data_IF_911457992647
#
_entry.id   IF_911457992647
#
_cell.length_a   1.000
_cell.length_b   1.000
_cell.length_c   1.000
_cell.angle_alpha   90.00
_cell.angle_beta   90.00
_cell.angle_gamma   90.00
#
_symmetry.space_group_name_H-M   'P 1'
#
loop_
_entity.id
_entity.type
_entity.pdbx_description
1 polymer ?
#
# COMPACT_ATOMS: atom_id res chain seq x y z
N UNK A 1 -38.99 22.06 -22.73
CA UNK A 1 -37.90 21.12 -22.83
C UNK A 1 -37.35 21.35 -24.44
N UNK A 2 -36.64 21.95 -24.19
CA UNK A 2 -36.11 22.55 -25.50
C UNK A 2 -34.61 21.23 -25.75
N UNK A 3 -35.07 20.45 -26.98
CA UNK A 3 -33.58 19.59 -27.15
C UNK A 3 -32.68 20.20 -27.34
N UNK A 4 -31.21 20.26 -26.38
CA UNK A 4 -30.34 20.31 -26.77
C UNK A 4 -29.37 19.86 -28.10
N UNK A 5 -29.23 21.11 -28.56
CA UNK A 5 -28.58 20.52 -30.12
C UNK A 5 -27.12 19.41 -29.49
N UNK A 6 -27.26 18.47 -30.23
CA UNK A 6 -25.92 18.07 -30.04
C UNK A 6 -24.40 18.61 -30.21
N UNK A 7 -24.76 19.56 -30.91
CA UNK A 7 -22.79 20.42 -31.42
C UNK A 7 -22.90 21.33 -30.02
N UNK A 8 -24.16 22.07 -28.93
CA UNK A 8 -23.89 23.18 -28.00
C UNK A 8 -22.52 22.75 -27.49
N UNK A 9 -21.67 24.01 -27.50
CA UNK A 9 -20.33 23.99 -27.18
C UNK A 9 -20.46 24.01 -25.60
N UNK A 10 -21.30 23.99 -24.83
CA UNK A 10 -21.51 24.16 -23.27
C UNK A 10 -21.21 22.80 -23.07
N UNK A 11 -22.34 22.08 -23.95
CA UNK A 11 -22.21 20.73 -23.65
C UNK A 11 -21.06 19.88 -23.91
N UNK A 12 -19.83 20.34 -24.85
CA UNK A 12 -18.93 19.60 -25.03
C UNK A 12 -18.11 19.96 -24.48
N UNK A 13 -17.77 21.59 -23.53
CA UNK A 13 -17.27 21.91 -22.71
C UNK A 13 -16.97 21.29 -20.84
N UNK A 14 -18.58 21.05 -20.73
CA UNK A 14 -18.98 20.13 -19.43
C UNK A 14 -18.68 18.60 -19.92
N UNK A 15 -18.53 18.40 -21.14
CA UNK A 15 -17.92 16.44 -20.89
C UNK A 15 -16.42 16.34 -21.09
N UNK A 16 -16.10 17.47 -21.77
CA UNK A 16 -14.27 17.77 -21.46
C UNK A 16 -13.86 18.16 -20.14
N UNK A 17 -14.49 19.27 -19.35
CA UNK A 17 -14.05 19.24 -18.10
C UNK A 17 -13.81 18.02 -17.34
N UNK A 18 -15.25 16.89 -17.51
CA UNK A 18 -15.30 15.74 -16.58
C UNK A 18 -13.97 14.70 -17.66
N UNK A 19 -14.17 14.65 -18.17
CA UNK A 19 -12.99 13.58 -18.78
C UNK A 19 -11.66 14.04 -18.58
N UNK A 20 -11.21 14.88 -18.40
CA UNK A 20 -10.00 15.47 -17.97
C UNK A 20 -9.90 14.98 -16.85
N UNK A 21 -10.68 15.66 -15.58
CA UNK A 21 -10.76 15.13 -14.08
C UNK A 21 -10.56 13.58 -13.94
N UNK A 22 -11.71 13.30 -14.99
CA UNK A 22 -11.50 11.63 -14.64
C UNK A 22 -10.06 11.07 -15.06
N UNK A 23 -10.33 11.47 -16.22
CA UNK A 23 -8.47 11.01 -16.46
C UNK A 23 -7.10 11.26 -15.91
N UNK A 24 -7.17 12.58 -15.13
CA UNK A 24 -6.64 13.44 -14.44
C UNK A 24 -6.24 12.19 -13.12
N UNK A 25 -7.30 12.03 -12.34
CA UNK A 25 -7.88 11.21 -11.46
C UNK A 25 -7.17 9.60 -11.88
N UNK A 26 -7.67 8.81 -12.82
CA UNK A 26 -6.65 7.77 -13.23
C UNK A 26 -5.52 7.34 -13.14
N UNK A 27 -4.58 8.82 -13.84
CA UNK A 27 -3.25 9.16 -13.83
C UNK A 27 -2.86 9.43 -12.44
N UNK A 28 -2.76 9.96 -12.12
CA UNK A 28 -3.02 9.65 -10.48
C UNK A 28 -2.72 8.24 -9.95
N UNK A 29 -3.84 7.86 -9.91
CA UNK A 29 -3.61 6.55 -9.04
C UNK A 29 -2.24 5.82 -9.69
N UNK A 30 -2.58 5.80 -10.93
CA UNK A 30 -0.79 4.71 -11.58
C UNK A 30 0.24 5.34 -11.10
N UNK A 31 0.23 6.73 -11.10
CA UNK A 31 1.60 7.12 -11.39
C UNK A 31 1.75 7.08 -9.50
N UNK A 32 1.25 7.36 -8.73
CA UNK A 32 1.20 7.43 -7.16
C UNK A 32 1.51 5.78 -6.77
N UNK A 33 0.83 4.76 -7.73
CA UNK A 33 1.68 3.42 -7.21
C UNK A 33 2.40 2.82 -7.63
N UNK A 34 3.21 3.18 -9.16
CA UNK A 34 4.16 3.07 -9.20
C UNK A 34 5.51 3.51 -8.46
N UNK A 35 5.10 4.86 -7.74
CA UNK A 35 5.91 5.47 -6.99
C UNK A 35 6.30 4.72 -5.56
N UNK A 36 5.50 3.76 -5.62
CA UNK A 36 6.02 2.64 -4.43
C UNK A 36 7.17 1.44 -4.57
N UNK A 37 7.31 1.48 -5.94
CA UNK A 37 8.24 0.66 -6.70
C UNK A 37 10.07 0.90 -5.11
N UNK A 38 10.35 1.70 -5.71
CA UNK A 38 11.53 2.07 -4.61
C UNK A 38 11.40 1.27 -3.41
N UNK A 39 10.24 1.37 -2.29
CA UNK A 39 10.21 0.53 -1.36
C UNK A 39 9.70 -0.95 -1.34
N UNK A 40 9.81 -1.20 -2.70
CA UNK A 40 9.62 -2.86 -2.62
C UNK A 40 10.73 -3.36 -3.11
N UNK A 41 11.35 -2.34 -3.93
CA UNK A 41 12.87 -2.75 -4.20
C UNK A 41 14.05 -2.82 -2.76
N UNK A 42 13.81 -1.89 -1.70
CA UNK A 42 14.00 -1.47 -0.36
C UNK A 42 14.29 -2.87 0.24
N UNK A 43 12.96 -3.18 0.32
CA UNK A 43 12.67 -4.29 1.36
C UNK A 43 12.83 -5.56 0.60
N UNK A 44 13.04 -5.96 -0.72
CA UNK A 44 13.88 -7.14 -1.67
C UNK A 44 15.50 -7.36 -1.11
N UNK A 45 16.19 -5.97 -1.23
CA UNK A 45 17.60 -5.68 -1.02
C UNK A 45 17.53 -6.28 0.05
N UNK A 46 17.23 -5.68 1.87
CA UNK A 46 16.98 -5.64 2.57
C UNK A 46 16.92 -7.39 2.56
N UNK A 47 15.97 -8.01 2.06
CA UNK A 47 15.39 -9.27 2.45
C UNK A 47 16.80 -10.54 1.99
N UNK A 48 17.25 -9.84 0.80
CA UNK A 48 18.53 -10.79 -0.05
C UNK A 48 19.59 -10.84 1.10
N UNK A 49 20.15 -9.39 1.56
CA UNK A 49 20.95 -8.94 2.27
C UNK A 49 20.95 -9.96 3.78
N UNK A 50 20.12 -9.93 4.24
CA UNK A 50 19.72 -10.41 5.63
C UNK A 50 19.84 -11.97 5.72
N UNK A 51 19.37 -12.58 4.18
CA UNK A 51 19.19 -14.20 4.09
C UNK A 51 20.84 -14.30 3.59
N UNK A 52 21.34 -13.71 3.01
CA UNK A 52 22.79 -14.13 1.76
C UNK A 52 24.06 -13.77 3.73
N UNK A 53 23.21 -12.87 4.30
CA UNK A 53 24.43 -12.40 5.68
C UNK A 53 24.20 -14.10 6.61
N UNK A 54 23.05 -14.57 6.40
CA UNK A 54 22.47 -15.18 7.79
C UNK A 54 23.59 -16.88 6.94
N UNK A 55 23.21 -16.80 5.99
CA UNK A 55 23.74 -17.89 5.50
C UNK A 55 25.10 -18.15 5.66
N UNK A 56 25.52 -17.22 4.68
CA UNK A 56 27.30 -16.92 5.19
C UNK A 56 28.05 -17.32 5.98
N UNK A 57 26.86 -16.37 7.75
CA UNK A 57 27.71 -16.49 8.81
C UNK A 57 27.50 -18.00 9.51
N UNK A 58 26.33 -18.99 9.33
CA UNK A 58 25.92 -20.26 9.44
C UNK A 58 26.92 -21.04 8.67
N UNK A 59 27.14 -20.96 7.41
CA UNK A 59 28.60 -21.91 6.71
C UNK A 59 29.90 -21.99 7.36
N UNK A 60 30.03 -20.34 7.51
CA UNK A 60 31.57 -20.44 8.22
C UNK A 60 31.64 -20.47 9.72
N UNK A 61 30.79 -20.51 10.69
CA UNK A 61 31.02 -20.54 11.49
C UNK A 61 30.37 -21.79 12.43
N UNK A 62 29.63 -22.71 11.60
CA UNK A 62 29.08 -23.76 11.90
C UNK A 62 29.92 -24.97 12.90
N UNK A 63 31.38 -25.05 12.19
CA UNK A 63 32.62 -25.64 12.76
C UNK A 63 33.11 -25.21 14.29
N UNK A 64 33.25 -23.51 14.48
CA UNK A 64 33.10 -23.26 15.32
C UNK A 64 32.69 -23.17 16.20
N UNK A 65 31.20 -23.50 15.84
CA UNK A 65 30.20 -22.90 17.74
C UNK A 65 29.84 -24.70 17.92
N UNK A 66 29.96 -25.32 16.77
CA UNK A 66 29.57 -26.50 17.51
C UNK A 66 30.06 -26.99 18.34
N UNK A 67 31.00 -26.97 18.76
CA UNK A 67 31.86 -27.54 20.36
C UNK A 67 31.33 -26.71 21.45
N UNK A 68 30.75 -25.61 21.37
CA UNK A 68 30.73 -24.79 22.23
C UNK A 68 29.20 -25.10 22.71
N UNK A 69 28.34 -25.26 21.87
CA UNK A 69 26.71 -25.28 21.90
C UNK A 69 26.42 -26.67 21.99
N UNK A 70 26.98 -27.47 22.24
CA UNK A 70 26.52 -29.44 21.79
C UNK A 70 25.71 -29.67 20.54
N UNK A 71 25.47 -30.50 19.93
CA UNK A 71 24.16 -30.54 18.80
C UNK A 71 22.89 -30.40 19.41
N UNK A 72 22.65 -30.71 20.22
CA UNK A 72 21.24 -30.48 20.82
C UNK A 72 20.92 -28.85 20.97
N UNK A 73 22.08 -28.49 21.20
CA UNK A 73 21.76 -26.85 21.96
C UNK A 73 21.82 -25.39 20.74
N UNK A 74 22.60 -26.22 19.54
CA UNK A 74 22.86 -25.53 18.19
C UNK A 74 21.65 -25.62 17.79
N UNK A 75 20.85 -27.23 17.70
CA UNK A 75 19.53 -27.33 16.89
C UNK A 75 18.55 -26.27 17.26
N UNK A 76 18.25 -26.33 18.69
CA UNK A 76 17.19 -25.32 19.40
C UNK A 76 17.84 -23.99 19.25
N UNK A 77 18.74 -23.41 19.62
CA UNK A 77 19.03 -22.14 19.21
C UNK A 77 18.67 -21.58 18.03
N UNK A 78 19.27 -22.25 17.04
CA UNK A 78 18.88 -22.40 15.29
C UNK A 78 16.85 -21.88 15.64
N UNK A 79 16.49 -22.99 15.75
CA UNK A 79 15.23 -22.39 15.67
C UNK A 79 14.51 -21.91 16.36
N UNK A 80 14.98 -21.32 17.59
CA UNK A 80 14.51 -20.44 18.29
C UNK A 80 14.93 -18.59 17.48
N UNK A 81 15.84 -18.68 16.76
CA UNK A 81 16.34 -17.43 16.02
C UNK A 81 15.85 -17.92 15.02
N UNK A 82 15.44 -18.60 13.97
CA UNK A 82 14.43 -18.71 12.89
C UNK A 82 13.26 -18.15 12.69
N UNK A 83 12.86 -18.86 14.20
CA UNK A 83 11.40 -18.70 14.27
C UNK A 83 11.05 -16.71 14.75
N UNK A 84 11.82 -15.90 15.52
CA UNK A 84 12.32 -14.63 15.77
C UNK A 84 12.71 -13.80 14.52
N UNK A 85 13.41 -14.46 13.45
CA UNK A 85 13.46 -14.01 12.14
C UNK A 85 12.15 -14.06 11.21
N UNK A 86 11.55 -14.73 11.79
CA UNK A 86 10.29 -15.31 10.98
C UNK A 86 9.21 -14.16 10.88
N UNK A 87 9.31 -13.78 12.60
CA UNK A 87 8.36 -12.16 13.19
C UNK A 87 8.65 -11.19 12.65
N UNK A 88 10.28 -11.54 12.74
CA UNK A 88 10.66 -9.59 12.16
C UNK A 88 10.13 -9.55 10.80
N UNK A 89 10.13 -11.05 9.84
CA UNK A 89 9.85 -10.72 8.33
C UNK A 89 8.15 -10.28 8.08
N UNK A 90 7.34 -10.73 9.51
CA UNK A 90 6.16 -10.11 8.93
C UNK A 90 5.72 -9.06 9.91
N UNK A 91 6.56 -8.62 10.94
CA UNK A 91 6.89 -7.18 11.41
C UNK A 91 6.67 -6.40 10.23
N UNK A 92 7.90 -6.25 8.98
CA UNK A 92 8.55 -5.82 8.24
C UNK A 92 7.28 -5.40 7.12
N UNK A 93 6.85 -6.58 7.08
CA UNK A 93 5.78 -6.66 5.89
C UNK A 93 4.37 -5.83 6.29
N UNK A 94 4.48 -5.94 7.68
CA UNK A 94 2.98 -4.64 7.75
C UNK A 94 3.47 -3.41 8.06
N UNK A 95 4.78 -3.25 8.05
CA UNK A 95 5.75 -2.02 8.32
C UNK A 95 5.56 -1.12 6.21
N UNK A 96 6.06 -2.40 5.73
CA UNK A 96 5.94 -1.71 4.18
C UNK A 96 4.75 -1.81 3.43
N UNK A 97 3.78 -2.15 4.24
CA UNK A 97 1.93 -1.81 3.95
C UNK A 97 1.51 -0.46 4.31
N UNK A 98 1.92 -0.61 5.32
CA UNK A 98 1.82 1.47 5.97
C UNK A 98 2.24 2.25 5.06
N UNK A 99 3.61 2.12 5.01
CA UNK A 99 4.39 2.95 3.84
C UNK A 99 4.22 2.99 2.60
N UNK A 100 3.51 1.81 1.85
CA UNK A 100 3.16 2.16 0.56
C UNK A 100 1.74 3.07 0.75
N UNK A 101 0.76 2.59 1.78
CA UNK A 101 -0.61 3.17 1.81
C UNK A 101 -0.24 4.67 2.09
N UNK A 102 0.27 4.91 3.02
CA UNK A 102 0.79 6.64 3.12
C UNK A 102 1.61 7.02 1.50
N UNK A 103 2.11 6.67 1.09
CA UNK A 103 3.07 7.12 0.44
C UNK A 103 1.97 7.61 -0.86
N UNK A 104 1.28 6.15 -1.35
CA UNK A 104 0.47 6.61 -2.62
C UNK A 104 -0.74 7.23 -2.19
N UNK A 105 -1.41 7.53 -0.97
CA UNK A 105 -2.03 8.45 -0.17
C UNK A 105 -1.55 9.95 -0.51
N UNK A 106 -0.56 10.49 -0.30
CA UNK A 106 0.37 11.37 -0.32
C UNK A 106 -0.15 11.83 -1.58
N UNK A 107 0.96 11.11 -2.26
CA UNK A 107 1.56 11.32 -3.98
C UNK A 107 -0.21 11.36 -4.81
N UNK A 108 -0.74 10.71 -4.27
CA UNK A 108 -1.95 11.31 -5.22
C UNK A 108 -2.79 11.83 -5.16
N UNK A 109 -3.02 12.57 -3.93
CA UNK A 109 -3.28 13.70 -3.31
C UNK A 109 -2.75 15.38 -3.84
N UNK A 110 -1.41 15.09 -4.23
CA UNK A 110 -0.23 16.18 -4.21
C UNK A 110 -0.27 15.96 -5.87
N UNK A 111 -0.93 14.65 -6.62
CA UNK A 111 -1.21 14.78 -8.44
C UNK A 111 -3.16 15.30 -8.04
N UNK A 112 -3.68 14.92 -7.86
CA UNK A 112 -5.08 15.11 -8.14
C UNK A 112 -5.63 16.61 -7.73
N UNK A 113 -4.59 17.27 -6.53
CA UNK A 113 -5.63 18.50 -6.08
C UNK A 113 -5.38 19.72 -7.16
N UNK A 114 -4.28 19.91 -8.01
CA UNK A 114 -4.15 20.87 -9.41
C UNK A 114 -5.37 20.29 -10.13
N UNK A 115 -5.85 18.50 -10.55
CA UNK A 115 -6.97 18.46 -10.92
C UNK A 115 -8.08 18.81 -10.68
N UNK A 116 -8.05 18.90 -9.49
CA UNK A 116 -9.79 19.23 -8.77
C UNK A 116 -9.66 20.30 -9.11
N UNK A 117 -8.72 21.35 -8.61
CA UNK A 117 -8.91 22.95 -8.42
C UNK A 117 -9.19 23.55 -9.75
N UNK A 118 -8.53 22.70 -10.92
CA UNK A 118 -9.27 23.39 -12.42
C UNK A 118 -10.26 23.05 -12.30
N UNK A 119 -10.59 21.19 -12.53
CA UNK A 119 -12.26 21.48 -12.70
C UNK A 119 -13.37 21.88 -12.07
N UNK A 120 -12.99 21.97 -10.55
CA UNK A 120 -13.43 23.12 -9.59
C UNK A 120 -14.02 24.26 -10.37
N UNK A 121 -12.67 25.25 -10.52
CA UNK A 121 -13.02 26.63 -11.77
C UNK A 121 -13.64 26.48 -13.08
N UNK A 122 -13.85 25.22 -13.35
CA UNK A 122 -14.54 25.31 -15.06
C UNK A 122 -15.66 25.03 -14.64
N UNK A 123 -15.83 24.22 -13.67
CA UNK A 123 -17.35 23.16 -13.12
C UNK A 123 -18.43 25.16 -13.01
N UNK A 124 -17.80 26.06 -11.92
CA UNK A 124 -18.45 27.37 -11.59
C UNK A 124 -18.77 27.80 -12.97
N UNK A 125 -17.51 28.07 -13.31
CA UNK A 125 -18.08 28.72 -14.76
C UNK A 125 -19.12 28.13 -15.66
N UNK A 126 -19.38 27.04 -15.42
CA UNK A 126 -20.46 25.89 -16.15
C UNK A 126 -21.51 26.22 -15.90
N UNK A 127 -21.49 26.32 -15.09
CA UNK A 127 -22.90 26.06 -13.94
C UNK A 127 -23.68 27.79 -14.11
N UNK A 128 -23.03 29.12 -14.53
CA UNK A 128 -23.27 30.17 -14.58
C UNK A 128 -23.37 30.09 -15.98
N UNK A 129 -22.93 30.08 -17.25
CA UNK A 129 -23.41 29.85 -18.54
C UNK A 129 -24.64 29.01 -18.45
N UNK A 130 -24.43 28.14 -17.76
CA UNK A 130 -26.03 27.24 -17.78
C UNK A 130 -27.06 27.50 -17.45
N UNK A 131 -26.83 28.71 -16.02
CA UNK A 131 -28.13 29.08 -15.93
C UNK A 131 -28.37 30.42 -16.55
N UNK A 132 -27.89 30.88 -17.60
CA UNK A 132 -27.61 31.90 -18.21
C UNK A 132 -28.72 31.48 -19.40
N UNK A 133 -28.31 30.27 -19.75
CA UNK A 133 -29.37 29.24 -20.76
C UNK A 133 -30.54 28.49 -20.38
N UNK A 134 -30.67 28.72 -18.75
CA UNK A 134 -31.94 27.97 -18.45
C UNK A 134 -32.01 26.25 -18.96
N UNK A 135 -30.24 25.86 -18.54
CA UNK A 135 -29.84 24.40 -18.81
C UNK A 135 -29.68 23.77 -17.51
N UNK A 136 -30.18 23.02 -16.79
CA UNK A 136 -29.20 21.95 -16.10
C UNK A 136 -28.71 21.05 -16.36
N UNK A 137 -26.90 21.05 -15.71
CA UNK A 137 -26.20 20.47 -16.41
C UNK A 137 -25.61 19.54 -15.20
N UNK A 138 -25.34 18.08 -15.21
CA UNK A 138 -24.47 17.37 -14.56
C UNK A 138 -23.05 17.61 -14.85
N UNK A 139 -22.55 17.98 -13.59
CA UNK A 139 -21.07 18.84 -13.71
C UNK A 139 -20.45 17.22 -12.69
N UNK A 140 -20.92 16.66 -11.81
CA UNK A 140 -19.83 15.68 -11.11
C UNK A 140 -19.11 14.81 -11.86
N UNK A 141 -17.76 14.24 -10.84
CA UNK A 141 -16.87 13.54 -11.54
C UNK A 141 -17.62 11.94 -11.10
N UNK A 142 -17.46 11.17 -12.08
CA UNK A 142 -17.74 9.62 -12.03
C UNK A 142 -16.59 8.39 -11.45
N UNK A 143 -16.69 8.45 -10.29
CA UNK A 143 -15.66 7.96 -9.47
C UNK A 143 -15.47 6.03 -9.79
N UNK A 144 -16.50 5.54 -10.19
CA UNK A 144 -16.93 4.33 -10.97
C UNK A 144 -16.09 4.34 -11.94
N UNK A 145 -16.24 5.25 -12.86
CA UNK A 145 -15.26 5.13 -14.59
C UNK A 145 -13.53 5.56 -13.73
N UNK A 146 -13.09 6.00 -12.97
CA UNK A 146 -12.21 6.25 -12.71
C UNK A 146 -11.89 5.01 -12.43
N UNK A 147 -12.55 4.06 -11.46
CA UNK A 147 -12.28 2.85 -10.41
C UNK A 147 -12.46 1.63 -11.54
N UNK A 148 -13.13 1.89 -12.92
CA UNK A 148 -13.18 0.51 -14.11
C UNK A 148 -12.09 0.87 -14.71
N UNK A 149 -11.54 2.24 -15.43
CA UNK A 149 -10.32 2.65 -15.84
C UNK A 149 -8.74 2.40 -15.17
N UNK A 150 -8.92 2.42 -14.41
CA UNK A 150 -7.85 2.29 -13.02
C UNK A 150 -7.60 0.63 -12.37
N UNK A 151 -8.65 -0.07 -12.67
CA UNK A 151 -8.61 -1.43 -12.50
C UNK A 151 -8.27 -2.42 -13.66
N UNK A 152 -8.31 -1.44 -15.24
CA UNK A 152 -8.58 -2.28 -16.45
C UNK A 152 -6.94 -3.26 -16.36
N UNK A 153 -5.83 -2.55 -16.17
CA UNK A 153 -4.64 -3.44 -16.36
C UNK A 153 -4.30 -4.64 -15.15
N UNK A 154 -4.92 -4.86 -14.10
CA UNK A 154 -5.17 -5.41 -13.39
C UNK A 154 -5.94 -6.96 -13.91
N UNK A 155 -5.58 -8.35 -13.36
CA UNK A 155 -5.71 -9.55 -13.63
C UNK A 155 -7.35 -9.48 -12.88
N UNK A 156 -7.89 -10.61 -13.66
CA UNK A 156 -9.81 -10.98 -13.26
C UNK A 156 -9.59 -11.05 -11.36
N UNK A 157 -8.61 -11.44 -10.87
CA UNK A 157 -8.55 -11.56 -9.59
C UNK A 157 -8.80 -10.88 -8.21
N UNK A 158 -7.83 -9.29 -9.36
CA UNK A 158 -7.08 -8.52 -8.48
C UNK A 158 -8.60 -7.71 -8.28
N UNK A 159 -8.85 -7.76 -9.83
CA UNK A 159 -10.24 -6.94 -9.83
C UNK A 159 -11.54 -7.09 -8.93
N UNK A 160 -11.70 -8.99 -8.55
CA UNK A 160 -12.65 -9.25 -7.85
C UNK A 160 -11.96 -8.71 -6.45
N UNK A 161 -11.09 -8.69 -6.00
CA UNK A 161 -10.46 -8.09 -4.72
C UNK A 161 -10.77 -6.80 -4.20
N UNK A 162 -10.64 -6.01 -5.34
CA UNK A 162 -10.99 -4.62 -5.27
C UNK A 162 -12.00 -4.71 -5.05
N UNK A 163 -13.07 -4.40 -6.18
CA UNK A 163 -14.79 -4.55 -5.88
C UNK A 163 -15.65 -5.07 -4.15
N UNK A 164 -14.41 -6.24 -3.76
CA UNK A 164 -15.32 -7.04 -2.94
C UNK A 164 -14.82 -6.25 -2.03
N UNK A 165 -13.78 -5.51 -1.79
CA UNK A 165 -13.35 -4.24 -0.62
C UNK A 165 -14.21 -3.12 -0.67
N UNK A 166 -14.19 -2.69 -1.58
CA UNK A 166 -15.04 -1.32 -1.67
C UNK A 166 -16.49 -1.60 -1.21
N UNK A 167 -17.11 -2.82 -2.08
CA UNK A 167 -18.28 -3.13 -1.33
C UNK A 167 -18.51 -3.17 0.74
N UNK A 168 -17.24 -3.78 0.66
CA UNK A 168 -16.99 -3.59 2.11
C UNK A 168 -17.19 -2.61 3.00
N UNK A 169 -16.78 -1.81 2.36
CA UNK A 169 -16.45 -0.58 2.95
C UNK A 169 -17.39 0.70 2.67
N UNK A 170 -17.84 0.21 1.73
CA UNK A 170 -19.30 1.24 1.35
C UNK A 170 -19.76 1.77 2.93
N UNK A 171 -19.67 2.92 2.93
CA UNK A 171 -20.46 3.95 4.14
C UNK A 171 -19.54 4.03 4.99
N UNK A 172 -17.97 3.73 5.24
CA UNK A 172 -16.46 4.06 6.17
C UNK A 172 -16.24 4.73 5.61
N UNK A 173 -16.21 6.26 5.58
CA UNK A 173 -15.32 7.44 5.54
C UNK A 173 -13.72 7.67 5.92
N UNK A 174 -13.91 6.64 6.96
CA UNK A 174 -12.72 6.58 7.28
C UNK A 174 -11.86 5.05 7.66
N UNK A 175 -12.11 4.58 6.69
CA UNK A 175 -11.77 2.74 6.27
C UNK A 175 -10.40 3.10 5.94
N UNK A 176 -9.93 3.78 5.00
CA UNK A 176 -8.61 4.27 4.84
C UNK A 176 -7.57 4.12 5.91
N UNK A 177 -7.78 5.21 6.60
CA UNK A 177 -6.73 5.35 7.56
C UNK A 177 -7.31 3.88 9.19
N UNK A 178 -8.27 3.45 9.11
CA UNK A 178 -8.80 2.27 9.83
C UNK A 178 -7.50 1.06 8.89
N UNK A 179 -7.53 1.03 8.04
CA UNK A 179 -6.46 0.11 7.71
C UNK A 179 -5.50 -0.35 7.77
N UNK A 180 -4.91 1.33 7.97
CA UNK A 180 -3.25 1.65 7.89
C UNK A 180 -2.82 1.90 9.40
N UNK A 181 -4.05 1.94 10.44
CA UNK A 181 -3.53 1.96 12.19
C UNK A 181 -3.49 0.26 12.59
N UNK A 182 -4.81 -0.34 12.12
CA UNK A 182 -4.72 -1.55 11.94
C UNK A 182 -3.46 -2.47 11.57
N UNK A 183 -2.51 -1.80 10.40
CA UNK A 183 -1.52 -2.57 10.10
C UNK A 183 -0.47 -1.98 10.86
N UNK A 184 0.07 -0.78 11.18
CA UNK A 184 0.69 -0.27 12.12
C UNK A 184 0.78 -1.04 13.58
N UNK A 185 -0.40 -1.42 14.37
CA UNK A 185 -0.92 -1.99 15.45
C UNK A 185 -0.52 -3.59 15.36
N UNK A 186 -0.45 -3.97 14.17
CA UNK A 186 -0.30 -5.63 14.24
C UNK A 186 1.43 -5.41 13.89
N UNK A 187 2.31 -4.45 13.21
CA UNK A 187 3.80 -4.58 13.22
C UNK A 187 4.40 -4.23 14.49
N UNK A 188 3.90 -3.19 15.50
CA UNK A 188 4.05 -3.21 17.00
C UNK A 188 4.16 -4.84 17.37
N UNK A 189 2.99 -5.60 17.38
CA UNK A 189 2.93 -6.20 18.20
C UNK A 189 3.43 -7.85 17.51
N UNK A 190 3.96 -7.69 16.38
CA UNK A 190 4.99 -8.57 15.96
C UNK A 190 6.63 -8.35 16.10
N UNK A 191 6.72 -6.90 16.09
CA UNK A 191 7.84 -6.76 16.39
C UNK A 191 8.48 -7.11 18.12
N UNK A 192 7.31 -6.79 18.85
CA UNK A 192 7.35 -6.96 20.15
C UNK A 192 7.97 -8.38 21.02
N UNK A 193 6.95 -9.56 19.60
CA UNK A 193 6.90 -10.94 20.11
C UNK A 193 8.68 -11.74 18.92
N UNK A 194 8.40 -10.44 18.17
CA UNK A 194 10.37 -11.20 17.76
C UNK A 194 11.25 -10.80 18.84
N UNK A 195 11.05 -9.20 19.41
CA UNK A 195 12.25 -9.20 20.69
C UNK A 195 11.95 -10.02 21.97
N UNK A 196 11.06 -10.76 22.27
CA UNK A 196 10.76 -11.59 23.30
C UNK A 196 11.73 -12.85 22.91
N UNK A 197 11.39 -13.33 21.30
CA UNK A 197 12.04 -14.23 20.57
C UNK A 197 13.58 -14.39 21.28
N UNK A 198 13.98 -13.37 20.64
CA UNK A 198 15.41 -12.69 20.39
C UNK A 198 16.20 -12.63 21.89
N UNK A 199 15.59 -12.37 22.99
CA UNK A 199 16.01 -12.57 23.88
C UNK A 199 15.99 -14.07 24.42
N UNK A 200 14.92 -14.55 23.91
CA UNK A 200 15.05 -16.43 24.61
C UNK A 200 16.07 -16.99 23.78
N UNK A 201 16.17 -16.88 22.51
CA UNK A 201 17.50 -17.28 21.79
C UNK A 201 18.75 -16.50 22.75
N UNK A 202 18.85 -15.30 23.25
CA UNK A 202 20.20 -15.61 23.90
C UNK A 202 20.42 -16.09 25.20
N UNK A 203 19.25 -15.81 25.92
CA UNK A 203 18.96 -17.18 27.29
C UNK A 203 19.76 -18.55 26.74
N UNK A 204 18.56 -18.96 25.65
CA UNK A 204 18.83 -20.53 25.74
C UNK A 204 20.70 -20.85 25.06
N UNK A 205 21.17 -19.82 24.30
CA UNK A 205 22.68 -20.17 24.10
C UNK A 205 23.70 -19.73 25.35
N UNK A 206 23.30 -18.86 26.03
CA UNK A 206 24.00 -18.90 27.06
C UNK A 206 23.91 -20.56 28.29
N UNK A 207 22.74 -20.47 28.47
CA UNK A 207 22.46 -22.12 29.12
C UNK A 207 23.13 -23.23 28.60
N UNK A 208 23.31 -23.59 27.60
CA UNK A 208 23.48 -24.44 26.81
C UNK A 208 25.15 -24.31 26.50
N UNK A 209 25.64 -22.98 26.45
CA UNK A 209 27.12 -22.45 26.60
C UNK A 209 27.43 -22.93 28.27
N UNK A 210 26.92 -22.67 29.30
CA UNK A 210 27.10 -22.89 30.46
C UNK A 210 27.35 -24.23 30.84
N UNK A 211 26.48 -25.43 30.19
CA UNK A 211 25.96 -26.84 30.41
C UNK A 211 27.03 -27.80 29.67
N UNK A 212 28.37 -27.09 29.08
CA UNK A 212 28.99 -27.85 28.63
C UNK A 212 30.38 -27.56 29.23
#
# INVERSE_FOLDING_TARGET
MTDSDPGDPLLEWNRLNKENAEHGFVSGLFQSMSETSPLVEKFSMWLLAGTGATAALLITQIESVLPYLSESGFKICLIVLVLSALLGFIAKYYSLRCEIQTKVQSKFMELVKPVLDKHEKDEDRIKEYAKQKGVTLQTDIDLSRIMNEFSRPFPFWVKWLISRKIQKTSGDRQAGFHIAVKAYMSQIRWTFFQALLFIAFILTATWYANAI
#
